data_IF_366324369162
#
_entry.id   IF_366324369162
#
_cell.length_a   1.000
_cell.length_b   1.000
_cell.length_c   1.000
_cell.angle_alpha   90.00
_cell.angle_beta   90.00
_cell.angle_gamma   90.00
#
_symmetry.space_group_name_H-M   'P 1'
#
loop_
_entity.id
_entity.type
_entity.pdbx_description
1 polymer ?
#
# COMPACT_ATOMS: atom_id res chain seq x y z
N UNK A 1 23.08 4.64 -26.13
CA UNK A 1 22.08 5.48 -25.45
C UNK A 1 21.31 5.64 -26.39
N UNK A 2 19.79 5.20 -25.98
CA UNK A 2 18.51 5.79 -26.93
C UNK A 2 18.44 7.03 -26.65
N UNK A 3 18.80 8.53 -27.55
CA UNK A 3 17.99 9.51 -27.18
C UNK A 3 16.65 10.00 -27.34
N UNK A 4 15.63 9.39 -26.98
CA UNK A 4 14.41 9.85 -27.16
C UNK A 4 13.85 11.87 -27.43
N UNK A 5 13.61 11.83 -28.66
CA UNK A 5 13.51 13.06 -28.66
C UNK A 5 12.21 13.67 -27.89
N UNK A 6 12.50 15.09 -27.19
CA UNK A 6 11.52 15.64 -26.14
C UNK A 6 9.99 16.04 -27.47
N UNK A 7 9.37 15.63 -27.05
CA UNK A 7 7.81 15.78 -27.87
C UNK A 7 6.74 14.93 -27.96
N UNK A 8 7.94 13.42 -28.01
CA UNK A 8 6.75 12.46 -28.62
C UNK A 8 5.96 11.66 -27.02
N UNK A 9 5.67 12.07 -25.95
CA UNK A 9 4.83 11.08 -25.35
C UNK A 9 4.01 12.46 -24.92
N UNK A 10 2.71 11.77 -25.83
CA UNK A 10 1.63 12.85 -25.08
C UNK A 10 0.72 11.92 -24.36
N UNK A 11 0.96 12.35 -23.05
CA UNK A 11 0.25 11.59 -22.09
C UNK A 11 -1.06 11.53 -22.20
N UNK A 12 -1.48 10.16 -22.00
CA UNK A 12 -3.01 9.87 -22.53
C UNK A 12 -3.53 9.60 -20.76
N UNK A 13 -2.97 9.84 -19.95
CA UNK A 13 -3.33 10.27 -18.46
C UNK A 13 -3.32 11.94 -18.43
N UNK A 14 -4.50 12.52 -18.13
CA UNK A 14 -4.51 13.41 -17.96
C UNK A 14 -3.99 13.69 -16.26
N UNK A 15 -3.00 14.77 -16.18
CA UNK A 15 -2.18 15.27 -14.82
C UNK A 15 -2.79 15.27 -13.93
N UNK A 16 -4.35 15.28 -13.97
CA UNK A 16 -5.46 15.45 -13.25
C UNK A 16 -5.98 13.92 -12.36
N UNK A 17 -5.43 12.87 -13.38
CA UNK A 17 -5.95 11.40 -13.16
C UNK A 17 -5.53 10.67 -11.63
N UNK A 18 -4.18 12.20 -11.17
CA UNK A 18 -3.13 11.32 -10.08
C UNK A 18 -3.14 12.36 -9.17
N UNK A 19 -2.97 11.83 -7.98
CA UNK A 19 -2.57 12.86 -6.72
C UNK A 19 -1.01 13.19 -6.83
N UNK A 20 -0.43 14.03 -7.38
CA UNK A 20 1.17 14.19 -7.43
C UNK A 20 1.55 15.08 -6.35
N UNK A 21 0.28 15.79 -5.74
CA UNK A 21 1.09 16.58 -4.40
C UNK A 21 1.12 15.93 -3.25
N UNK A 22 1.41 14.38 -2.97
CA UNK A 22 1.71 13.80 -1.82
C UNK A 22 3.42 14.44 -1.14
N UNK A 23 4.36 14.86 -1.83
CA UNK A 23 5.28 14.90 -1.33
C UNK A 23 4.84 16.21 -0.36
N UNK A 24 4.43 17.24 -1.27
CA UNK A 24 4.27 18.24 -0.38
C UNK A 24 3.61 17.97 1.55
N UNK A 25 3.51 17.11 1.57
CA UNK A 25 2.67 16.32 2.91
C UNK A 25 3.91 15.66 3.81
N UNK A 26 5.40 15.52 3.22
CA UNK A 26 6.57 15.27 3.49
C UNK A 26 6.99 16.66 3.99
N UNK A 27 6.39 17.62 5.28
CA UNK A 27 6.77 18.61 5.66
C UNK A 27 8.07 17.86 7.07
N UNK A 28 7.88 16.76 7.59
CA UNK A 28 9.36 16.47 8.81
C UNK A 28 10.66 16.87 8.59
N UNK A 29 11.44 17.13 8.85
CA UNK A 29 13.08 17.01 8.92
C UNK A 29 13.90 15.77 8.61
N UNK A 30 13.11 14.90 9.00
CA UNK A 30 13.78 13.39 8.85
C UNK A 30 12.50 12.82 8.05
N UNK A 31 12.82 12.13 6.94
CA UNK A 31 11.72 11.57 5.62
C UNK A 31 12.40 10.79 5.05
N UNK A 32 11.75 9.49 5.49
CA UNK A 32 11.91 8.07 4.70
C UNK A 32 10.64 7.35 3.97
N UNK A 33 11.30 6.20 2.76
CA UNK A 33 10.15 6.04 1.88
C UNK A 33 10.92 4.45 1.94
N UNK A 34 9.66 3.42 2.37
CA UNK A 34 9.90 2.53 2.73
C UNK A 34 9.21 1.73 1.13
N UNK A 35 10.03 1.47 0.56
CA UNK A 35 9.77 0.38 -0.80
C UNK A 35 9.40 -1.35 -0.19
N UNK A 36 7.80 -1.00 -0.67
CA UNK A 36 7.39 -2.76 -0.02
C UNK A 36 6.52 -3.51 -1.86
N UNK A 37 7.81 -4.14 -2.10
CA UNK A 37 7.54 -4.93 -3.32
C UNK A 37 6.75 -6.40 -2.90
N UNK A 38 7.09 -7.17 -1.82
CA UNK A 38 6.26 -7.94 -1.72
C UNK A 38 5.72 -8.30 0.00
N UNK A 39 4.95 -9.62 -0.24
CA UNK A 39 3.83 -9.69 0.88
C UNK A 39 4.12 -9.66 2.35
N UNK A 40 5.78 -10.22 2.56
CA UNK A 40 6.26 -11.00 3.22
C UNK A 40 5.73 -10.65 4.72
N UNK A 41 4.59 -11.33 5.04
CA UNK A 41 3.27 -11.47 5.48
C UNK A 41 3.19 -9.85 6.68
N UNK A 42 2.98 -8.79 5.54
CA UNK A 42 2.62 -7.49 5.84
C UNK A 42 4.10 -6.90 7.03
N UNK A 43 4.99 -7.20 7.03
CA UNK A 43 6.48 -6.77 7.65
C UNK A 43 7.18 -5.31 7.08
N UNK A 44 6.76 -5.13 5.54
CA UNK A 44 6.68 -4.09 5.03
C UNK A 44 6.28 -3.14 5.41
N UNK A 45 5.22 -3.16 5.33
CA UNK A 45 4.09 -1.82 6.16
C UNK A 45 4.72 -1.60 7.46
N UNK A 46 4.81 -2.77 8.57
CA UNK A 46 4.68 -2.58 10.00
C UNK A 46 5.98 -1.43 10.40
N UNK A 47 7.21 -1.61 9.27
CA UNK A 47 8.58 -1.49 9.67
C UNK A 47 8.56 -0.03 9.73
N UNK A 48 7.61 0.65 8.62
CA UNK A 48 7.12 2.12 8.30
C UNK A 48 6.74 3.01 9.94
N UNK A 49 5.92 1.75 10.98
CA UNK A 49 5.15 2.37 12.06
C UNK A 49 6.54 2.08 13.06
N UNK A 50 7.13 1.27 13.00
CA UNK A 50 7.94 0.44 13.99
C UNK A 50 9.52 1.69 13.65
N UNK A 51 10.04 2.18 12.44
CA UNK A 51 10.73 2.87 12.15
C UNK A 51 10.69 4.53 13.07
N UNK A 52 9.29 4.70 12.84
CA UNK A 52 8.41 6.18 13.14
C UNK A 52 8.75 6.52 14.58
N UNK A 53 8.66 4.53 15.43
CA UNK A 53 8.52 4.26 16.53
C UNK A 53 10.17 4.93 17.71
N UNK A 54 10.54 3.89 17.07
CA UNK A 54 12.34 3.82 17.31
C UNK A 54 13.35 5.29 17.02
N UNK A 55 12.91 6.16 16.24
CA UNK A 55 13.30 7.66 16.11
C UNK A 55 12.54 8.52 17.59
N UNK A 56 11.66 8.48 17.61
CA UNK A 56 10.97 8.93 19.25
C UNK A 56 11.75 8.41 20.07
N UNK A 57 11.53 7.10 20.54
CA UNK A 57 11.87 6.54 21.65
C UNK A 57 13.53 6.63 21.88
N UNK A 58 14.13 6.61 21.07
CA UNK A 58 15.61 6.06 20.75
C UNK A 58 17.06 7.50 20.89
N UNK A 59 15.77 8.42 19.67
CA UNK A 59 16.87 9.37 19.32
C UNK A 59 15.98 10.50 19.82
N UNK A 60 14.76 10.83 20.35
CA UNK A 60 14.36 11.96 20.45
C UNK A 60 13.67 12.94 20.27
N UNK A 61 13.44 11.88 18.59
CA UNK A 61 12.87 13.21 17.46
C UNK A 61 11.37 12.95 17.94
N UNK A 62 10.91 14.31 17.83
CA UNK A 62 8.99 14.18 17.55
C UNK A 62 8.28 14.12 16.63
N UNK A 63 7.45 13.19 16.82
CA UNK A 63 6.30 12.40 15.38
C UNK A 63 6.13 13.92 14.46
N UNK A 64 6.10 14.74 14.92
CA UNK A 64 6.18 15.64 14.00
C UNK A 64 6.72 16.17 13.16
N UNK A 65 8.37 15.98 13.34
CA UNK A 65 9.89 15.84 12.52
C UNK A 65 10.00 14.81 12.06
N UNK A 66 8.94 13.65 11.75
CA UNK A 66 9.30 12.40 11.33
C UNK A 66 8.15 12.73 9.96
N UNK A 67 8.65 12.11 8.63
CA UNK A 67 7.79 11.47 7.55
C UNK A 67 8.43 10.48 6.86
N UNK A 68 6.69 9.79 6.60
CA UNK A 68 6.94 8.62 6.27
C UNK A 68 5.92 8.26 4.61
N UNK A 69 6.76 7.51 3.96
CA UNK A 69 5.77 7.20 2.94
C UNK A 69 6.21 5.76 2.29
N UNK A 70 5.16 5.25 2.22
CA UNK A 70 4.95 3.58 1.94
C UNK A 70 4.94 3.44 0.39
N UNK A 71 5.66 3.03 -0.69
CA UNK A 71 5.09 2.67 -1.87
C UNK A 71 4.68 1.01 -1.58
N UNK A 72 3.61 0.48 -2.04
CA UNK A 72 3.33 -0.84 -2.10
C UNK A 72 3.36 -0.90 -3.47
N UNK A 73 3.71 -2.12 -3.94
CA UNK A 73 3.88 -2.39 -5.22
C UNK A 73 4.16 -3.78 -5.46
N UNK A 74 4.39 -4.42 -7.04
CA UNK A 74 4.39 -5.48 -7.57
C UNK A 74 3.00 -6.85 -6.80
N UNK A 75 3.51 -7.82 -5.62
CA UNK A 75 2.83 -8.79 -4.77
C UNK A 75 2.33 -8.07 -4.10
N UNK A 76 3.10 -7.04 -3.45
CA UNK A 76 2.40 -6.24 -2.51
C UNK A 76 0.92 -5.52 -2.85
N UNK A 77 0.88 -5.33 -3.55
CA UNK A 77 -0.80 -4.63 -3.97
C UNK A 77 -1.18 -5.08 -3.04
N UNK A 78 -1.85 -6.56 -2.94
CA UNK A 78 -2.46 -7.19 -2.51
C UNK A 78 -2.69 -6.29 -0.84
N UNK A 79 -2.07 -5.80 -0.44
CA UNK A 79 -1.68 -5.50 1.04
C UNK A 79 -2.37 -3.96 0.90
N UNK A 80 -2.43 -3.46 0.25
CA UNK A 80 -3.25 -2.00 -0.44
C UNK A 80 -4.50 -2.07 -0.23
N UNK A 81 -5.24 -3.72 -0.49
CA UNK A 81 -6.66 -3.54 -0.60
C UNK A 81 -7.80 -4.12 1.24
N UNK A 82 -8.36 -3.08 1.39
CA UNK A 82 -9.67 -3.84 2.27
C UNK A 82 -9.87 -5.43 2.36
N UNK A 83 -10.19 -5.37 3.71
CA UNK A 83 -10.35 -6.97 4.05
C UNK A 83 -11.62 -7.51 3.52
N UNK A 84 -12.67 -6.87 3.32
CA UNK A 84 -13.96 -7.60 1.87
C UNK A 84 -13.55 -7.76 0.47
N UNK A 85 -12.33 -7.15 -0.17
CA UNK A 85 -11.39 -7.59 -1.08
C UNK A 85 -11.23 -9.19 -1.17
N UNK A 86 -10.02 -9.57 0.06
CA UNK A 86 -9.69 -10.29 0.32
C UNK A 86 -10.34 -11.59 0.82
N UNK A 87 -11.55 -11.39 1.37
CA UNK A 87 -12.45 -12.44 1.69
C UNK A 87 -13.23 -12.78 0.12
N UNK A 88 -13.55 -11.97 -0.22
CA UNK A 88 -14.28 -12.18 -1.69
C UNK A 88 -13.34 -12.92 -2.74
N UNK A 89 -12.21 -12.34 -2.90
CA UNK A 89 -10.91 -13.35 -4.08
C UNK A 89 -10.52 -14.39 -3.56
N UNK A 90 -10.99 -14.55 -2.33
CA UNK A 90 -9.87 -15.38 -1.75
C UNK A 90 -8.61 -15.33 -1.73
N UNK A 91 -7.71 -14.01 -1.38
CA UNK A 91 -6.61 -13.40 -1.74
C UNK A 91 -5.55 -14.14 -0.58
N UNK A 92 -5.66 -14.40 0.75
CA UNK A 92 -4.95 -15.27 1.60
C UNK A 92 -4.08 -16.39 0.99
N UNK A 93 -5.74 -17.08 0.64
CA UNK A 93 -5.06 -18.69 0.14
C UNK A 93 -5.07 -18.73 -0.89
N UNK A 94 -4.97 -17.81 -1.71
CA UNK A 94 -4.29 -17.51 -3.44
C UNK A 94 -2.84 -17.33 -3.37
N UNK A 95 -2.37 -16.66 -2.80
CA UNK A 95 -0.55 -15.89 -2.27
C UNK A 95 -0.49 -16.87 -1.16
N UNK A 96 -0.78 -17.80 -0.95
CA UNK A 96 0.18 -18.50 0.27
C UNK A 96 0.11 -17.47 1.24
N UNK A 97 -0.50 -16.68 1.86
CA UNK A 97 -0.07 -15.61 2.99
C UNK A 97 0.16 -16.13 4.27
N UNK A 98 0.77 -15.86 5.14
CA UNK A 98 0.96 -16.25 6.53
C UNK A 98 0.68 -14.96 7.70
N UNK A 99 0.52 -15.48 8.72
CA UNK A 99 0.40 -14.73 9.76
C UNK A 99 1.11 -14.41 10.61
N UNK A 100 1.19 -12.79 10.70
CA UNK A 100 2.63 -12.49 10.59
C UNK A 100 3.14 -12.99 12.42
N UNK A 101 2.43 -13.13 13.32
CA UNK A 101 3.04 -13.63 14.73
C UNK A 101 2.83 -14.84 14.41
N UNK A 102 2.29 -15.84 13.98
CA UNK A 102 1.96 -17.58 14.63
C UNK A 102 2.70 -18.14 13.16
N UNK A 103 2.82 -17.49 12.41
CA UNK A 103 3.52 -18.25 10.63
C UNK A 103 2.55 -18.85 10.25
N UNK A 104 1.01 -18.71 10.54
CA UNK A 104 0.04 -20.15 10.20
C UNK A 104 -0.67 -19.41 8.86
N UNK A 105 -1.62 -20.20 7.82
CA UNK A 105 -2.09 -19.33 6.64
C UNK A 105 -2.94 -18.54 7.26
N UNK A 106 -3.00 -18.10 6.60
CA UNK A 106 -4.17 -16.62 6.75
C UNK A 106 -4.90 -15.96 6.14
N UNK A 107 -6.36 -15.69 5.58
CA UNK A 107 -7.28 -15.67 4.98
C UNK A 107 -7.75 -13.97 5.26
N UNK A 108 -6.64 -13.42 6.67
CA UNK A 108 -6.91 -11.72 6.85
C UNK A 108 -6.05 -11.32 6.36
N UNK A 109 -5.96 -10.06 5.58
CA UNK A 109 -5.39 -8.99 5.35
C UNK A 109 -4.07 -8.80 6.66
N UNK A 110 -2.82 -9.25 6.23
CA UNK A 110 -1.74 -9.05 7.31
C UNK A 110 -1.56 -7.43 8.02
N UNK A 111 -1.76 -6.75 7.38
CA UNK A 111 -1.91 -5.56 7.48
C UNK A 111 -3.04 -4.39 7.70
N UNK A 112 -4.16 -5.11 8.09
CA UNK A 112 -5.13 -4.79 8.72
C UNK A 112 -5.81 -5.29 9.82
N UNK A 113 -5.17 -6.24 10.47
CA UNK A 113 -5.41 -7.01 11.90
C UNK A 113 -5.78 -6.30 12.98
N UNK A 114 -7.12 -6.84 13.69
CA UNK A 114 -7.49 -5.85 14.51
C UNK A 114 -7.22 -7.01 15.76
N UNK A 115 -7.85 -6.49 17.31
CA UNK A 115 -7.89 -6.78 17.99
C UNK A 115 -9.01 -8.23 17.94
N UNK A 116 -8.14 -9.69 18.31
CA UNK A 116 -9.03 -11.02 18.29
C UNK A 116 -8.73 -11.98 17.28
N UNK A 117 -7.73 -11.08 16.28
CA UNK A 117 -7.10 -11.55 14.99
C UNK A 117 -5.67 -12.57 15.56
N UNK A 118 -5.56 -12.76 16.91
CA UNK A 118 -4.15 -13.23 17.41
C UNK A 118 -2.98 -12.30 17.23
N UNK A 119 -3.36 -10.57 17.38
CA UNK A 119 -2.11 -9.99 17.68
C UNK A 119 -2.24 -9.44 18.75
N UNK A 120 -1.78 -8.59 19.84
CA UNK A 120 -1.36 -7.83 20.63
C UNK A 120 -1.78 -6.28 20.29
N UNK A 121 -1.94 -5.35 21.23
CA UNK A 121 -2.68 -4.25 20.79
C UNK A 121 -1.40 -3.42 19.94
N UNK A 122 -0.20 -3.48 20.52
CA UNK A 122 0.66 -2.79 20.09
C UNK A 122 0.58 -3.18 18.81
N UNK A 123 0.65 -4.27 18.23
CA UNK A 123 0.61 -4.87 17.36
C UNK A 123 -0.23 -4.41 15.99
N UNK A 124 -1.62 -4.17 16.30
CA UNK A 124 -2.60 -3.98 15.87
C UNK A 124 -2.62 -2.22 15.42
N UNK A 125 -1.77 -1.45 16.57
CA UNK A 125 -0.82 -0.06 16.04
C UNK A 125 -0.20 -0.25 14.63
N UNK A 126 0.25 -1.14 14.61
CA UNK A 126 0.69 -1.26 13.05
C UNK A 126 -0.11 -1.53 12.02
N UNK A 127 -0.95 -1.71 12.24
CA UNK A 127 -2.11 -1.03 10.56
C UNK A 127 -1.78 -0.29 9.48
N UNK A 128 -1.77 -0.51 8.44
CA UNK A 128 -2.49 0.45 7.22
C UNK A 128 -2.82 1.81 7.34
N UNK A 129 -4.67 1.50 8.03
CA UNK A 129 -5.06 2.12 8.18
C UNK A 129 -4.60 3.03 9.59
N UNK A 130 -3.99 2.63 10.31
CA UNK A 130 -3.60 3.02 11.76
C UNK A 130 -2.25 4.59 11.07
N UNK A 131 -1.27 3.78 9.95
CA UNK A 131 -0.02 4.81 10.06
C UNK A 131 -1.15 5.68 8.69
N UNK A 132 -1.88 5.34 7.95
CA UNK A 132 -2.42 6.90 7.32
C UNK A 132 -3.13 8.04 8.41
N UNK A 133 -3.66 6.69 8.94
CA UNK A 133 -4.43 8.27 9.82
C UNK A 133 -3.52 8.72 11.10
N UNK A 134 -1.88 8.26 11.38
CA UNK A 134 -0.98 8.86 12.02
C UNK A 134 -0.11 10.28 10.66
N UNK A 135 -0.79 10.26 9.63
CA UNK A 135 -0.05 11.26 8.56
C UNK A 135 0.81 10.60 8.09
N UNK A 136 1.37 9.33 8.23
CA UNK A 136 1.87 8.25 7.24
C UNK A 136 1.33 8.49 5.30
N UNK A 137 1.92 8.09 4.62
CA UNK A 137 1.89 8.29 3.04
C UNK A 137 1.85 6.83 2.79
N UNK A 138 1.13 6.57 2.03
CA UNK A 138 1.00 4.80 1.62
C UNK A 138 0.43 5.32 0.22
N UNK A 139 1.20 4.95 -0.84
CA UNK A 139 1.42 4.87 -2.13
C UNK A 139 0.82 3.63 -3.08
N UNK A 140 0.23 3.45 -3.74
CA UNK A 140 0.01 2.07 -4.41
C UNK A 140 0.21 2.18 -6.26
N UNK A 141 0.94 1.28 -6.58
CA UNK A 141 1.04 1.28 -8.11
C UNK A 141 -0.30 0.63 -8.75
N UNK A 142 -0.24 1.60 -9.61
CA UNK A 142 -1.37 1.28 -10.53
C UNK A 142 -0.83 -0.23 -11.54
N UNK A 143 -0.07 0.04 -12.06
CA UNK A 143 0.57 -1.11 -12.97
C UNK A 143 0.58 -2.53 -12.01
N UNK A 144 0.54 -2.74 -10.60
CA UNK A 144 0.60 -3.64 -10.05
C UNK A 144 -0.96 -3.74 -9.85
N UNK A 145 -2.09 -3.04 -9.64
CA UNK A 145 -3.21 -2.96 -9.77
C UNK A 145 -4.12 -3.80 -10.64
N UNK A 146 -3.35 -3.51 -12.31
CA UNK A 146 -3.76 -4.40 -13.09
C UNK A 146 -4.05 -5.71 -12.88
N UNK A 147 -3.28 -6.54 -11.78
CA UNK A 147 -3.36 -7.90 -12.09
C UNK A 147 -4.42 -8.23 -11.12
N UNK A 148 -5.16 -6.81 -10.46
CA UNK A 148 -5.96 -7.58 -9.48
C UNK A 148 -7.53 -6.78 -10.27
N UNK A 149 -7.13 -6.13 -10.95
CA UNK A 149 -8.24 -5.78 -12.37
C UNK A 149 -8.41 -6.80 -13.22
N UNK A 150 -7.36 -7.47 -13.47
CA UNK A 150 -7.74 -8.90 -14.43
C UNK A 150 -8.10 -9.72 -13.38
N UNK A 151 -7.95 -10.47 -12.54
CA UNK A 151 -8.93 -11.18 -11.31
C UNK A 151 -9.95 -10.87 -11.03
N UNK A 152 -10.54 -9.30 -10.98
CA UNK A 152 -12.19 -9.05 -10.51
C UNK A 152 -12.75 -9.44 -12.44
N UNK A 153 -12.19 -9.23 -13.23
CA UNK A 153 -13.13 -9.32 -14.73
C UNK A 153 -12.95 -10.88 -14.91
N UNK A 154 -12.32 -11.85 -14.75
CA UNK A 154 -12.34 -13.21 -14.95
C UNK A 154 -13.21 -13.63 -13.90
N UNK A 155 -13.35 -13.44 -12.40
CA UNK A 155 -14.09 -13.70 -11.39
C UNK A 155 -15.33 -13.30 -11.36
N UNK A 156 -15.87 -12.13 -11.63
CA UNK A 156 -17.41 -11.36 -11.91
C UNK A 156 -17.53 -11.31 -13.18
N UNK A 157 -17.18 -11.53 -14.32
CA UNK A 157 -17.46 -11.84 -15.47
C UNK A 157 -17.51 -10.50 -16.11
N UNK A 158 -17.05 -8.94 -15.58
CA UNK A 158 -17.46 -7.76 -15.93
C UNK A 158 -16.09 -7.27 -17.21
N UNK A 159 -17.04 -6.47 -17.69
CA UNK A 159 -15.48 -5.34 -18.21
C UNK A 159 -14.12 -4.70 -17.86
N UNK A 160 -13.68 -4.43 -18.28
CA UNK A 160 -12.18 -3.85 -17.46
C UNK A 160 -12.36 -2.66 -16.83
N UNK A 161 -13.33 -1.33 -17.53
CA UNK A 161 -13.73 -0.03 -17.15
C UNK A 161 -14.20 -0.70 -15.80
N UNK A 162 -15.27 -1.63 -15.58
CA UNK A 162 -16.49 -1.70 -14.51
C UNK A 162 -14.85 -2.59 -13.44
N UNK A 163 -14.12 -3.68 -14.05
CA UNK A 163 -13.43 -3.87 -12.64
C UNK A 163 -12.19 -3.37 -12.20
N UNK A 164 -11.96 -2.21 -13.00
CA UNK A 164 -10.94 -1.46 -12.78
C UNK A 164 -11.51 -0.35 -11.60
N UNK A 165 -12.69 0.42 -11.63
CA UNK A 165 -13.40 0.62 -11.49
C UNK A 165 -13.97 0.29 -9.69
N UNK A 166 -14.36 -0.98 -9.41
CA UNK A 166 -14.14 -1.28 -8.68
C UNK A 166 -12.67 -2.10 -7.88
N UNK A 167 -11.75 -2.03 -8.61
CA UNK A 167 -10.66 -2.16 -7.86
C UNK A 167 -10.27 -1.44 -7.33
N UNK A 168 -10.20 -0.06 -7.43
CA UNK A 168 -10.20 0.79 -6.97
C UNK A 168 -11.36 1.50 -5.40
N UNK A 169 -12.02 1.16 -5.37
CA UNK A 169 -13.37 1.03 -4.66
C UNK A 169 -12.82 0.02 -3.19
N UNK A 170 -11.61 -0.56 -3.26
CA UNK A 170 -11.14 -1.58 -2.61
C UNK A 170 -10.09 -1.60 -2.13
N UNK A 171 -10.01 -0.32 -2.48
CA UNK A 171 -8.75 0.46 -2.22
C UNK A 171 -8.94 0.56 -0.32
N UNK A 172 -7.51 0.61 0.70
CA UNK A 172 -7.49 1.00 1.77
C UNK A 172 -8.12 2.27 1.78
N UNK A 173 -8.73 3.20 2.65
CA UNK A 173 -9.18 4.84 2.80
C UNK A 173 -7.90 5.57 3.27
N UNK A 174 -7.66 6.45 2.29
CA UNK A 174 -6.41 7.13 2.29
C UNK A 174 -5.09 6.37 1.87
N UNK A 175 -5.58 5.23 1.04
CA UNK A 175 -3.85 5.07 -0.05
C UNK A 175 -4.65 5.67 -1.12
N UNK A 176 -3.34 6.23 -1.72
CA UNK A 176 -3.38 7.21 -3.05
C UNK A 176 -2.29 6.38 -4.22
N UNK A 177 -2.74 6.25 -5.31
CA UNK A 177 -2.66 5.35 -6.18
C UNK A 177 -2.16 6.16 -7.05
N UNK A 178 -0.49 5.68 -7.61
CA UNK A 178 0.20 6.35 -8.44
C UNK A 178 -0.02 5.49 -9.54
N UNK A 179 0.72 6.29 -10.97
CA UNK A 179 1.06 5.39 -12.04
C UNK A 179 2.01 3.95 -11.97
N UNK A 180 2.64 4.55 -11.01
CA UNK A 180 3.49 3.10 -11.34
C UNK A 180 4.62 3.19 -10.11
N UNK A 181 4.83 2.24 -9.20
CA UNK A 181 6.13 2.29 -7.97
C UNK A 181 7.36 2.63 -8.58
N UNK A 182 7.62 2.58 -9.37
CA UNK A 182 8.80 3.45 -9.79
C UNK A 182 8.38 4.91 -9.89
N UNK A 183 7.39 5.24 -10.47
CA UNK A 183 6.74 7.39 -10.75
C UNK A 183 7.02 7.36 -8.65
N UNK A 184 7.25 6.70 -7.93
CA UNK A 184 6.60 7.08 -6.08
C UNK A 184 8.11 7.00 -5.85
N UNK A 185 8.89 7.03 -6.14
CA UNK A 185 10.45 7.08 -5.08
C UNK A 185 11.48 7.51 -5.89
#
# INVERSE_FOLDING_TARGET
>A
ALVVPPGEFTNPLSQDAWDTRWPERLGGKVRTVFDVPEIESGYGVWRATIWARQYEQVLGVPARDLSTALVIRHNAIILAMQQGFWDRYGIGTANRVTHPVSGEPTSRNPVLLRAGDGVSAPQVGLALDRFIAAGGIALACDLALQDLVALIQRTDNVPEAQAKDEARKWLVPGVILQPSGVFAV
#
